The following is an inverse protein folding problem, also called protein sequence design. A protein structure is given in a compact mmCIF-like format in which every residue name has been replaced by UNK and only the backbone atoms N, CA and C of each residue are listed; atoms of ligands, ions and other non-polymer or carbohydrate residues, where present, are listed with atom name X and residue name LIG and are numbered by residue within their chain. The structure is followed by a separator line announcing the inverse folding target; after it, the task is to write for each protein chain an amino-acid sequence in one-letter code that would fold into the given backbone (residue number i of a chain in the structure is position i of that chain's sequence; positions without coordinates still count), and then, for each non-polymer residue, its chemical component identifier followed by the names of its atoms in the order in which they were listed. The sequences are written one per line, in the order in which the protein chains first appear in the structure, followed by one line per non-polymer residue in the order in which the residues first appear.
data_IF_006837197606
#
_entry.id   IF_006837197606
#
_cell.length_a   1.000
_cell.length_b   1.000
_cell.length_c   1.000
_cell.angle_alpha   90.00
_cell.angle_beta   90.00
_cell.angle_gamma   90.00
#
_symmetry.space_group_name_H-M   'P 1'
#
loop_
_entity.id
_entity.type
_entity.pdbx_description
1 polymer ?
#
# COMPACT_ATOMS: atom_id res chain seq x y z
N UNK A 1 16.34 -16.14 14.19
CA UNK A 1 15.53 -16.15 12.83
C UNK A 1 14.11 -15.94 13.40
N UNK A 2 13.38 -14.70 13.14
CA UNK A 2 11.83 -14.31 13.09
C UNK A 2 11.11 -15.12 12.29
N UNK A 3 10.16 -15.52 12.51
CA UNK A 3 9.52 -16.52 11.26
C UNK A 3 9.04 -15.77 10.68
N UNK A 4 8.80 -15.99 9.10
CA UNK A 4 8.32 -15.20 8.04
C UNK A 4 7.17 -14.21 8.48
N UNK A 5 5.63 -15.38 9.46
CA UNK A 5 4.75 -14.50 10.06
C UNK A 5 5.27 -13.81 10.86
N UNK A 6 5.61 -14.28 11.66
CA UNK A 6 6.05 -12.79 12.80
C UNK A 6 6.56 -11.52 11.86
N UNK A 7 7.43 -11.25 10.72
CA UNK A 7 7.96 -10.07 9.99
C UNK A 7 6.57 -9.55 9.55
N UNK A 8 5.89 -10.57 9.04
CA UNK A 8 4.10 -10.16 8.59
C UNK A 8 3.58 -9.54 9.46
N UNK A 9 2.97 -10.21 10.47
CA UNK A 9 2.42 -9.77 11.88
C UNK A 9 3.06 -8.22 12.35
N UNK A 10 4.45 -8.06 12.10
CA UNK A 10 4.90 -7.03 12.40
C UNK A 10 4.43 -5.73 11.46
N UNK A 11 4.39 -6.48 10.43
CA UNK A 11 3.90 -5.50 9.10
C UNK A 11 2.37 -4.56 9.66
N UNK A 12 1.71 -5.99 9.53
CA UNK A 12 0.46 -5.96 9.75
C UNK A 12 -0.07 -4.45 11.58
N UNK A 13 0.85 -4.92 12.26
CA UNK A 13 0.72 -4.44 13.52
C UNK A 13 1.15 -2.69 12.81
N UNK A 14 1.70 -2.56 12.67
CA UNK A 14 2.92 -1.18 12.28
C UNK A 14 1.69 -0.30 11.24
N UNK A 15 1.14 -0.76 10.64
CA UNK A 15 -0.12 0.05 9.17
C UNK A 15 -1.17 0.04 10.36
N UNK A 16 -1.80 -0.54 11.02
CA UNK A 16 -2.70 -0.99 11.43
C UNK A 16 -2.70 0.36 12.90
N UNK A 17 -1.63 0.72 13.39
CA UNK A 17 -1.18 1.64 14.29
C UNK A 17 -1.04 3.07 13.71
N UNK A 18 -0.30 3.15 12.51
CA UNK A 18 -0.01 4.26 11.44
C UNK A 18 -1.49 4.50 10.99
N UNK A 19 -2.50 3.92 10.24
CA UNK A 19 -3.80 4.14 9.60
C UNK A 19 -4.93 3.86 10.74
N UNK A 20 -4.39 3.95 12.29
CA UNK A 20 -5.87 3.66 13.27
C UNK A 20 -6.61 5.01 13.11
N UNK A 21 -6.67 6.06 12.72
CA UNK A 21 -7.97 7.49 12.59
C UNK A 21 -7.85 7.07 10.98
N UNK A 22 -7.78 6.58 10.25
CA UNK A 22 -8.02 7.15 8.97
C UNK A 22 -8.72 5.75 8.64
N UNK A 23 -10.06 6.14 7.96
CA UNK A 23 -11.05 5.60 7.14
C UNK A 23 -11.08 5.55 5.93
N UNK A 24 -11.59 4.13 5.11
CA UNK A 24 -11.85 4.37 3.43
C UNK A 24 -13.28 5.69 3.63
N UNK A 25 -13.45 5.87 1.91
CA UNK A 25 -14.97 6.69 1.73
C UNK A 25 -15.80 5.81 1.48
N UNK A 26 -15.86 5.11 1.85
CA UNK A 26 -17.36 4.26 1.70
C UNK A 26 -18.62 4.69 2.59
N UNK A 27 -19.56 4.05 2.42
CA UNK A 27 -20.81 4.99 3.34
C UNK A 27 -20.74 4.62 4.64
N UNK A 28 -19.71 3.43 4.99
CA UNK A 28 -20.10 3.04 6.26
C UNK A 28 -18.64 3.54 7.18
N UNK A 29 -17.71 4.41 6.34
CA UNK A 29 -16.51 4.69 6.77
C UNK A 29 -15.64 3.68 7.60
N UNK A 30 -15.49 2.23 6.64
CA UNK A 30 -14.39 1.57 7.06
C UNK A 30 -13.43 1.52 7.48
N UNK A 31 -12.50 1.04 8.83
CA UNK A 31 -11.22 1.44 8.55
C UNK A 31 -10.04 1.20 7.54
N UNK A 32 -9.35 1.95 7.87
CA UNK A 32 -8.35 1.98 6.12
C UNK A 32 -7.38 0.87 6.61
N UNK A 33 -7.01 0.23 7.38
CA UNK A 33 -6.20 -0.58 7.40
C UNK A 33 -6.95 -1.90 6.38
N UNK A 34 -8.13 -1.69 6.58
CA UNK A 34 -8.72 -3.04 5.72
C UNK A 34 -8.30 -2.95 4.05
N UNK A 35 -7.78 -2.22 3.82
CA UNK A 35 -7.34 -1.93 2.99
C UNK A 35 -6.36 -2.34 1.90
N UNK A 36 -4.72 -2.21 3.01
CA UNK A 36 -3.70 -2.55 3.04
C UNK A 36 -3.68 -4.15 3.04
N UNK A 37 -4.39 -4.69 4.11
CA UNK A 37 -4.76 -6.22 4.23
C UNK A 37 -5.34 -6.95 3.50
N UNK A 38 -6.05 -6.73 2.69
CA UNK A 38 -7.30 -6.72 1.72
C UNK A 38 -6.65 -7.56 0.84
N UNK A 39 -6.12 -8.67 0.40
CA UNK A 39 -5.27 -9.63 -1.03
C UNK A 39 -6.23 -9.75 -2.02
N UNK A 40 -6.91 -8.98 -2.70
CA UNK A 40 -7.75 -9.43 -3.65
C UNK A 40 -7.19 -10.59 -4.46
N UNK A 41 -7.58 -11.77 -4.68
CA UNK A 41 -7.66 -13.09 -5.30
C UNK A 41 -7.86 -12.45 -6.60
N UNK A 42 -6.80 -12.75 -7.87
CA UNK A 42 -6.22 -13.82 -7.69
C UNK A 42 -4.17 -13.16 -7.38
N UNK A 43 -4.33 -12.04 -6.92
CA UNK A 43 -3.17 -11.30 -6.56
C UNK A 43 -2.29 -12.08 -5.49
N UNK A 44 -3.13 -12.70 -4.33
CA UNK A 44 -2.53 -13.43 -3.26
C UNK A 44 -1.13 -14.29 -3.97
N UNK A 45 -1.55 -14.87 -5.28
CA UNK A 45 -0.25 -15.69 -5.48
C UNK A 45 0.86 -14.91 -6.20
N UNK A 46 0.65 -13.89 -6.55
CA UNK A 46 0.96 -13.17 -7.33
C UNK A 46 2.07 -11.87 -6.73
N UNK A 47 1.53 -11.30 -5.11
CA UNK A 47 2.28 -11.42 -4.58
C UNK A 47 3.14 -11.99 -3.37
N UNK A 48 3.49 -13.05 -3.41
CA UNK A 48 4.53 -13.84 -2.24
C UNK A 48 5.69 -13.05 -2.15
N UNK A 49 6.22 -12.35 -3.42
CA UNK A 49 7.90 -12.31 -3.25
C UNK A 49 7.77 -10.35 -2.30
N UNK A 50 6.16 -9.92 -1.80
CA UNK A 50 6.98 -8.28 -1.26
C UNK A 50 5.64 -7.88 -0.51
N UNK A 51 4.85 -9.38 0.67
CA UNK A 51 4.19 -8.88 1.23
C UNK A 51 4.31 -8.16 1.97
N UNK A 52 5.43 -7.76 2.84
CA UNK A 52 5.68 -6.08 3.45
C UNK A 52 5.37 -5.18 3.49
N UNK A 53 5.90 -4.75 1.62
CA UNK A 53 5.38 -3.68 1.50
C UNK A 53 3.78 -3.58 0.50
N UNK A 54 3.36 -4.59 0.55
CA UNK A 54 2.17 -4.52 -0.17
C UNK A 54 1.29 -4.01 1.58
N UNK A 55 1.72 -4.75 2.31
CA UNK A 55 0.66 -3.90 3.98
C UNK A 55 1.55 -2.66 4.05
N UNK A 56 2.49 -2.22 4.02
CA UNK A 56 3.07 -0.85 3.83
C UNK A 56 2.67 0.36 2.94
N UNK A 57 2.38 -0.27 1.64
CA UNK A 57 2.11 0.81 0.95
C UNK A 57 2.34 2.61 0.61
N UNK A 58 0.93 2.40 1.69
CA UNK A 58 0.35 3.58 2.10
C UNK A 58 0.75 4.14 3.12
N UNK A 59 1.94 4.06 3.51
CA UNK A 59 2.28 4.31 4.75
C UNK A 59 2.76 5.45 5.26
N UNK A 60 3.94 5.26 4.26
CA UNK A 60 4.64 6.83 4.14
C UNK A 60 3.93 8.27 3.45
N UNK A 61 2.68 7.06 2.04
CA UNK A 61 2.12 8.52 1.84
C UNK A 61 0.68 9.43 2.68
N UNK A 62 0.32 8.81 3.65
CA UNK A 62 -1.00 8.97 3.83
C UNK A 62 -1.09 8.88 5.80
N UNK A 63 0.12 8.97 5.82
CA UNK A 63 0.05 8.92 7.32
C UNK A 63 1.68 9.87 7.88
N UNK A 64 2.28 9.71 8.89
CA UNK A 64 3.56 10.38 9.45
C UNK A 64 4.98 9.54 8.92
N UNK A 65 4.82 8.62 8.82
CA UNK A 65 5.65 7.38 8.08
C UNK A 65 6.50 8.16 7.54
N UNK A 66 8.07 7.88 7.50
CA UNK A 66 9.32 8.00 7.06
C UNK A 66 9.89 6.70 6.60
N UNK A 67 10.67 6.84 5.37
CA UNK A 67 11.33 5.92 4.33
C UNK A 67 12.85 5.37 5.64
N UNK A 68 12.81 6.30 6.48
CA UNK A 68 14.02 5.75 7.17
C UNK A 68 13.72 5.15 7.54
N UNK A 69 12.08 5.14 8.87
CA UNK A 69 11.40 3.94 9.69
C UNK A 69 10.88 2.74 9.00
N UNK A 70 10.89 3.15 8.01
CA UNK A 70 10.36 1.73 7.21
C UNK A 70 12.12 1.26 7.16
N UNK A 71 12.80 1.42 6.67
CA UNK A 71 14.17 0.72 6.25
C UNK A 71 14.81 0.14 7.54
N UNK A 72 14.71 0.87 8.66
CA UNK A 72 15.17 0.82 10.63
C UNK A 72 14.44 -0.58 10.49
N UNK A 73 13.26 -0.84 10.46
CA UNK A 73 12.34 -1.47 10.82
C UNK A 73 11.89 -2.95 9.97
N UNK A 74 12.18 -2.80 8.59
CA UNK A 74 11.58 -4.57 7.63
C UNK A 74 12.40 -4.40 6.33
N UNK A 75 13.67 -3.05 6.37
CA UNK A 75 14.90 -3.19 5.96
C UNK A 75 15.22 -2.44 4.36
N UNK A 76 15.69 -2.27 3.64
CA UNK A 76 16.16 -1.29 2.60
C UNK A 76 15.18 -2.01 1.44
N UNK A 77 15.14 -3.59 1.63
CA UNK A 77 14.53 -4.09 0.81
C UNK A 77 13.06 -3.41 0.12
N UNK A 78 12.07 -3.59 1.49
CA UNK A 78 11.26 -3.18 1.64
C UNK A 78 10.55 -2.08 1.47
N UNK A 79 11.90 -0.98 1.85
CA UNK A 79 11.79 0.70 1.81
C UNK A 79 12.11 0.97 0.18
N UNK A 80 12.42 0.46 -0.25
CA UNK A 80 12.93 0.90 -1.79
C UNK A 80 11.19 0.31 -2.65
N UNK A 81 10.63 -0.74 -2.28
CA UNK A 81 9.36 -1.46 -2.74
C UNK A 81 8.48 -0.31 -2.46
N UNK A 82 8.39 0.18 -1.13
CA UNK A 82 7.16 1.24 -0.96
C UNK A 82 7.57 2.69 -1.35
N UNK A 83 8.62 3.05 -1.61
CA UNK A 83 8.88 4.55 -2.33
C UNK A 83 8.65 3.88 -3.66
N UNK A 84 8.79 3.19 -4.69
CA UNK A 84 8.19 3.05 -6.03
C UNK A 84 6.83 2.80 -5.96
N UNK A 85 6.18 3.15 -4.92
CA UNK A 85 4.56 3.06 -4.75
C UNK A 85 3.76 4.34 -4.40
N UNK A 86 5.05 4.96 -3.52
CA UNK A 86 4.40 6.44 -3.02
C UNK A 86 4.18 7.26 -3.78
N UNK A 87 3.11 8.23 -3.55
CA UNK A 87 3.13 9.48 -4.56
C UNK A 87 3.74 10.76 -3.86
N UNK A 88 4.60 11.34 -4.78
CA UNK A 88 4.97 12.97 -4.10
C UNK A 88 3.44 13.64 -4.07
N UNK A 89 2.61 13.69 -2.40
CA UNK A 89 1.49 14.43 -2.04
C UNK A 89 2.11 15.73 -2.04
N UNK A 90 3.05 16.46 -2.24
CA UNK A 90 3.52 17.94 -2.81
C UNK A 90 3.10 18.57 -4.25
N UNK A 91 2.71 17.49 -5.03
CA UNK A 91 2.27 17.36 -6.27
C UNK A 91 0.83 17.66 -6.66
N UNK A 92 -0.18 18.50 -7.34
CA UNK A 92 -1.57 18.63 -7.45
C UNK A 92 -2.19 16.55 -8.00
N UNK A 93 -3.38 16.72 -7.66
CA UNK A 93 -3.48 15.22 -8.03
C UNK A 93 -3.76 15.20 -9.27
N UNK A 94 -3.95 16.03 -10.36
CA UNK A 94 -3.97 15.09 -11.48
C UNK A 94 -2.23 15.17 -12.37
N UNK A 95 -1.53 15.65 -11.55
CA UNK A 95 -0.13 15.24 -11.58
C UNK A 95 0.53 13.90 -11.23
N UNK A 96 -0.09 13.83 -10.04
CA UNK A 96 0.13 12.50 -9.37
C UNK A 96 -0.35 11.56 -10.27
N UNK A 97 -1.59 11.53 -10.46
CA UNK A 97 -2.24 10.43 -11.82
C UNK A 97 -1.42 10.31 -12.93
N UNK A 98 -1.06 11.64 -13.89
CA UNK A 98 0.19 11.32 -14.98
C UNK A 98 1.15 10.62 -14.28
N UNK A 99 1.72 11.01 -13.52
CA UNK A 99 2.96 10.39 -13.03
C UNK A 99 2.89 8.45 -12.86
N UNK A 100 1.67 8.78 -12.25
CA UNK A 100 1.48 7.31 -12.16
C UNK A 100 1.51 5.90 -13.14
N UNK A 101 1.13 7.05 -14.48
CA UNK A 101 1.23 5.99 -16.31
C UNK A 101 2.87 5.86 -16.19
N UNK A 102 2.94 6.88 -16.33
CA UNK A 102 4.71 7.67 -17.05
C UNK A 102 5.52 7.19 -15.94
N UNK A 103 5.63 6.37 -14.90
CA UNK A 103 6.35 5.62 -14.35
C UNK A 103 6.14 4.02 -13.93
N UNK A 104 5.01 3.67 -14.58
CA UNK A 104 4.52 2.39 -14.64
C UNK A 104 5.37 1.44 -15.18
N UNK A 105 6.14 1.60 -16.70
CA UNK A 105 6.78 0.76 -16.83
C UNK A 105 7.64 0.64 -16.52
N UNK A 106 8.66 1.59 -15.57
CA UNK A 106 10.21 1.72 -15.03
C UNK A 106 10.22 1.14 -13.95
N UNK A 107 8.89 0.58 -13.04
CA UNK A 107 8.84 0.39 -11.98
C UNK A 107 9.15 -1.05 -11.87
N UNK A 108 9.86 -1.43 -10.67
CA UNK A 108 10.81 -2.98 -10.58
C UNK A 108 9.17 -3.71 -10.77
N UNK A 109 9.77 -5.10 -11.05
CA UNK A 109 8.32 -6.44 -10.66
C UNK A 109 7.76 -6.28 -9.58
N UNK A 110 7.78 -6.02 -8.26
CA UNK A 110 7.79 -5.99 -7.34
C UNK A 110 6.72 -4.97 -6.58
N UNK A 111 7.10 -3.77 -7.09
CA UNK A 111 6.47 -2.48 -7.12
C UNK A 111 5.12 -2.87 -7.83
N UNK A 112 5.15 -3.31 -9.05
CA UNK A 112 4.25 -3.38 -10.33
C UNK A 112 2.81 -4.41 -9.81
N UNK A 113 3.61 -5.15 -9.07
CA UNK A 113 2.76 -6.34 -8.27
C UNK A 113 1.95 -5.84 -7.40
N UNK A 114 2.77 -4.56 -6.24
CA UNK A 114 2.10 -4.16 -5.23
C UNK A 114 0.68 -3.12 -6.18
N UNK A 115 1.07 -2.53 -7.37
CA UNK A 115 0.14 -1.42 -7.95
C UNK A 115 -0.89 -2.37 -8.33
N UNK A 116 -0.76 -3.50 -8.90
CA UNK A 116 -1.88 -3.53 -9.52
C UNK A 116 -2.57 -4.55 -8.66
N UNK A 117 -2.55 -5.08 -7.47
CA UNK A 117 -3.30 -5.37 -6.43
C UNK A 117 -3.67 -4.59 -5.55
N UNK A 118 -2.99 -3.14 -5.50
CA UNK A 118 -4.06 -1.68 -5.09
C UNK A 118 -5.02 -1.57 -5.81
N UNK A 119 -5.08 -1.17 -7.28
CA UNK A 119 -6.06 -0.91 -8.09
C UNK A 119 -6.86 -1.58 -8.38
N UNK A 120 -6.41 -3.10 -8.39
CA UNK A 120 -7.64 -4.33 -8.42
C UNK A 120 -8.68 -3.86 -6.78
N UNK A 121 -7.99 -3.98 -5.87
CA UNK A 121 -8.46 -3.55 -4.67
C UNK A 121 -9.67 -2.42 -4.85
N UNK A 122 -9.29 -1.36 -5.24
CA UNK A 122 -9.59 0.08 -5.09
C UNK A 122 -10.86 -0.10 -6.56
N UNK A 123 -10.69 -0.84 -7.50
CA UNK A 123 -12.00 -1.25 -8.55
C UNK A 123 -12.78 -1.77 -8.30
N UNK A 124 -12.37 -2.92 -7.26
CA UNK A 124 -13.31 -3.89 -6.43
C UNK A 124 -14.56 -2.85 -5.50
N UNK A 125 -13.84 -2.55 -4.88
CA UNK A 125 -14.40 -1.28 -3.84
C UNK A 125 -15.39 -0.18 -4.78
N UNK A 126 -14.86 0.72 -5.83
CA UNK A 126 -16.01 1.50 -6.47
C UNK A 126 -17.13 0.16 -6.96
N UNK A 127 -16.94 -1.01 -7.05
CA UNK A 127 -18.22 -1.84 -8.01
C UNK A 127 -19.11 -2.08 -6.95
N UNK A 128 -18.51 -2.43 -5.46
CA UNK A 128 -19.54 -2.84 -4.46
C UNK A 128 -20.03 -1.43 -3.93
N UNK A 129 -19.57 -0.33 -4.03
CA UNK A 129 -20.16 0.85 -3.40
C UNK A 129 -19.26 2.48 -3.95
N UNK A 130 -20.69 3.13 -4.48
CA UNK A 130 -19.74 4.17 -4.68
C UNK A 130 -19.26 5.21 -3.79
N UNK A 131 -17.97 5.86 -3.55
CA UNK A 131 -17.64 6.47 -2.30
C UNK A 131 -18.33 7.84 -2.16
N UNK A 132 -18.37 8.40 -0.70
CA UNK A 132 -18.94 9.52 -0.66
C UNK A 132 -17.62 10.48 -0.38
N UNK A 133 -17.86 11.73 -1.19
CA UNK A 133 -16.81 12.99 -1.59
C UNK A 133 -16.62 13.15 -3.16
#
# INVERSE_FOLDING_TARGET
MGSEVARLLEAVDFAAGKHKEQRRMDPEGTPYINHPIARPEPCSSLVPSSPQAALLHDTVEDTDTTFSEIEERFGAEVRRVVEEVTDDRSLPKMERKRLQIERAPACSRRAKLVKLADKLHNLRDLNRCTPKG
#
